data_IF_748823160239
#
_entry.id   IF_748823160239
#
_cell.length_a   1.000
_cell.length_b   1.000
_cell.length_c   1.000
_cell.angle_alpha   90.00
_cell.angle_beta   90.00
_cell.angle_gamma   90.00
#
_symmetry.space_group_name_H-M   'P 1'
#
loop_
_entity.id
_entity.type
_entity.pdbx_description
1 polymer ?
#
# COMPACT_ATOMS: atom_id res chain seq x y z
N UNK A 1 -22.15 -20.87 -11.35
CA UNK A 1 -21.67 -19.95 -10.01
C UNK A 1 -20.87 -19.03 -10.81
N UNK A 2 -20.17 -18.45 -11.80
CA UNK A 2 -19.19 -17.27 -12.29
C UNK A 2 -19.48 -16.21 -12.29
N UNK A 3 -19.26 -14.96 -11.48
CA UNK A 3 -19.13 -14.14 -11.67
C UNK A 3 -18.84 -13.43 -12.80
N UNK A 4 -19.32 -12.61 -13.64
CA UNK A 4 -18.83 -11.87 -15.03
C UNK A 4 -17.53 -11.10 -15.06
N UNK A 5 -16.29 -12.04 -14.43
CA UNK A 5 -15.04 -10.98 -14.16
C UNK A 5 -14.38 -10.23 -15.79
N UNK A 6 -15.15 -11.31 -16.65
CA UNK A 6 -14.73 -10.51 -18.39
C UNK A 6 -15.45 -9.57 -19.26
N UNK A 7 -16.37 -9.22 -18.47
CA UNK A 7 -16.84 -7.85 -18.30
C UNK A 7 -16.77 -6.81 -17.59
N UNK A 8 -16.08 -6.63 -16.11
CA UNK A 8 -15.71 -5.91 -15.69
C UNK A 8 -15.04 -5.18 -15.79
N UNK A 9 -14.96 -3.82 -16.17
CA UNK A 9 -14.21 -2.54 -16.44
C UNK A 9 -13.42 -1.81 -15.01
N UNK A 10 -12.37 -1.82 -15.37
CA UNK A 10 -12.06 -1.13 -14.45
C UNK A 10 -11.74 0.36 -13.89
N UNK A 11 -11.73 0.99 -13.06
CA UNK A 11 -12.24 2.46 -12.89
C UNK A 11 -10.85 2.87 -11.68
N UNK A 12 -9.86 3.66 -12.98
CA UNK A 12 -8.35 4.20 -11.99
C UNK A 12 -8.77 5.34 -11.88
N UNK A 13 -8.06 5.63 -10.84
CA UNK A 13 -7.64 6.57 -10.39
C UNK A 13 -6.15 6.97 -10.32
N UNK A 14 -5.79 8.72 -10.98
CA UNK A 14 -4.30 8.87 -11.31
C UNK A 14 -3.97 9.28 -9.94
N UNK A 15 -2.84 8.81 -9.08
CA UNK A 15 -2.02 9.97 -8.63
C UNK A 15 -0.45 10.46 -9.19
N UNK A 16 -0.10 11.53 -8.37
CA UNK A 16 1.29 11.48 -8.86
C UNK A 16 2.22 10.65 -8.12
N UNK A 17 3.02 10.94 -9.68
CA UNK A 17 4.19 9.98 -9.41
C UNK A 17 5.82 10.49 -8.61
N UNK A 18 6.86 9.50 -8.23
CA UNK A 18 7.79 9.99 -7.25
C UNK A 18 8.84 10.12 -8.33
N UNK A 19 9.34 9.41 -9.95
CA UNK A 19 10.18 9.07 -10.17
C UNK A 19 11.79 9.18 -9.66
N UNK A 20 12.21 8.70 -8.44
CA UNK A 20 13.00 8.75 -7.94
C UNK A 20 13.30 7.57 -7.35
N UNK A 21 14.43 6.86 -7.28
CA UNK A 21 15.15 5.88 -6.55
C UNK A 21 14.39 5.95 -4.64
N UNK A 22 13.92 4.76 -4.41
CA UNK A 22 13.40 4.48 -3.03
C UNK A 22 14.24 3.53 -2.06
N UNK A 23 14.85 3.09 -3.30
CA UNK A 23 15.54 1.12 -2.64
C UNK A 23 16.10 0.96 -1.44
N UNK A 24 16.58 2.47 -1.09
CA UNK A 24 17.52 3.04 0.49
C UNK A 24 16.37 3.37 1.36
N UNK A 25 15.22 3.47 1.35
CA UNK A 25 14.04 3.91 2.55
C UNK A 25 13.93 2.94 3.00
N UNK A 26 14.39 3.18 4.66
CA UNK A 26 13.91 2.48 5.36
C UNK A 26 12.91 2.26 6.89
N UNK A 27 12.05 3.81 6.66
CA UNK A 27 11.46 4.01 7.55
C UNK A 27 9.76 4.78 6.27
N UNK A 28 8.73 4.93 6.64
CA UNK A 28 8.00 5.38 5.83
C UNK A 28 8.08 6.85 5.65
N UNK A 29 8.40 7.96 6.57
CA UNK A 29 8.90 9.23 6.91
C UNK A 29 9.43 9.60 5.58
N UNK A 30 10.43 8.69 5.28
CA UNK A 30 11.50 9.28 3.72
C UNK A 30 11.14 8.64 2.80
N UNK A 31 10.01 8.25 2.46
CA UNK A 31 9.20 8.55 1.33
C UNK A 31 9.42 9.37 1.05
N UNK A 32 9.51 9.87 -0.96
CA UNK A 32 8.96 10.66 -1.55
C UNK A 32 6.94 11.02 -0.97
N UNK A 33 6.69 12.38 -0.82
CA UNK A 33 5.60 12.91 -0.57
C UNK A 33 4.14 12.07 -1.45
N UNK A 34 4.52 11.84 -2.63
CA UNK A 34 3.55 11.18 -3.80
C UNK A 34 3.66 10.17 -3.49
N UNK A 35 4.67 9.10 -2.91
CA UNK A 35 4.78 7.74 -2.33
C UNK A 35 3.94 7.71 -1.24
N UNK A 36 4.39 8.31 -0.11
CA UNK A 36 3.37 8.44 1.15
C UNK A 36 1.65 8.58 0.11
N UNK A 37 1.54 9.08 -0.12
CA UNK A 37 0.11 9.46 -0.34
C UNK A 37 -0.27 8.46 -1.37
N UNK A 38 -0.05 7.74 -2.26
CA UNK A 38 -0.37 6.25 -2.62
C UNK A 38 -0.36 4.78 -2.03
N UNK A 39 0.19 4.62 -0.50
CA UNK A 39 0.20 4.13 0.16
C UNK A 39 -1.26 4.57 0.99
N UNK A 40 -1.20 5.92 1.27
CA UNK A 40 -2.15 6.33 2.48
C UNK A 40 -3.74 6.22 1.46
N UNK A 41 -3.57 5.94 0.23
CA UNK A 41 -4.94 6.20 -0.63
C UNK A 41 -5.50 4.59 -0.73
N UNK A 42 -3.96 3.84 -1.19
CA UNK A 42 -4.77 1.97 -0.67
C UNK A 42 -5.93 2.11 0.94
N UNK A 43 -4.57 2.73 1.97
CA UNK A 43 -5.43 2.43 3.10
C UNK A 43 -7.02 3.03 3.39
N UNK A 44 -7.26 4.02 2.79
CA UNK A 44 -8.28 4.66 2.46
C UNK A 44 -9.82 3.56 1.58
N UNK A 45 -8.94 3.50 0.70
CA UNK A 45 -9.94 2.59 -0.08
C UNK A 45 -10.48 0.94 0.66
N UNK A 46 -9.32 0.87 1.29
CA UNK A 46 -9.60 -0.78 2.02
C UNK A 46 -10.21 -0.67 3.37
N UNK A 47 -9.88 0.95 3.99
CA UNK A 47 -10.27 1.12 5.23
C UNK A 47 -9.70 0.64 6.40
N UNK A 48 -8.57 0.02 5.96
CA UNK A 48 -7.65 -0.72 7.19
C UNK A 48 -5.97 0.01 6.78
N UNK A 49 -5.11 -0.13 7.56
CA UNK A 49 -3.76 0.22 8.15
C UNK A 49 -2.94 -0.82 6.78
N UNK A 50 -1.77 -0.28 6.46
CA UNK A 50 -0.73 -0.91 5.98
C UNK A 50 0.53 -1.10 6.73
N UNK A 51 0.87 -2.45 7.04
CA UNK A 51 1.42 -2.69 8.54
C UNK A 51 2.50 -2.68 7.53
N UNK A 52 3.13 -3.64 6.56
CA UNK A 52 4.70 -3.20 6.13
C UNK A 52 4.74 -2.74 4.59
N UNK A 53 5.76 -2.12 4.21
CA UNK A 53 6.03 -1.55 3.07
C UNK A 53 7.54 -2.48 2.16
N UNK A 54 7.66 -2.57 1.45
CA UNK A 54 8.45 -3.74 0.26
C UNK A 54 9.21 -2.60 -0.57
N UNK A 55 10.06 -2.54 -0.30
CA UNK A 55 11.02 -1.49 -1.93
C UNK A 55 12.08 -1.78 -2.39
N UNK A 56 11.86 -3.23 -2.15
CA UNK A 56 13.05 -3.77 -3.35
C UNK A 56 13.11 -5.31 -2.45
N UNK A 57 14.02 -5.99 -3.57
CA UNK A 57 14.11 -7.34 -3.38
C UNK A 57 14.53 -7.85 -1.97
N UNK A 58 15.54 -7.42 -1.62
CA UNK A 58 16.50 -7.58 -0.23
C UNK A 58 15.78 -7.53 1.36
N UNK A 59 15.80 -8.31 2.07
CA UNK A 59 15.12 -8.82 3.41
C UNK A 59 14.67 -7.61 3.72
N UNK A 60 16.22 -6.12 4.07
CA UNK A 60 16.58 -5.18 4.50
C UNK A 60 16.03 -3.91 4.25
N UNK A 61 15.25 -4.40 2.81
CA UNK A 61 14.52 -3.57 1.68
C UNK A 61 12.97 -3.21 2.06
N UNK A 62 12.48 -4.07 3.03
CA UNK A 62 11.10 -3.57 3.78
C UNK A 62 10.91 -3.14 5.36
N UNK A 63 10.34 -2.43 5.31
CA UNK A 63 10.21 -1.71 6.94
C UNK A 63 8.58 -2.19 7.47
N UNK A 64 8.45 -1.92 8.54
CA UNK A 64 7.10 -1.96 9.09
C UNK A 64 6.89 -0.51 9.63
N UNK A 65 5.26 -0.20 9.78
CA UNK A 65 4.51 0.83 10.01
C UNK A 65 4.37 0.81 11.34
N UNK A 66 4.82 1.76 12.43
CA UNK A 66 4.74 1.71 13.71
C UNK A 66 3.16 1.67 13.88
N UNK A 67 2.59 0.83 15.02
CA UNK A 67 1.36 1.08 15.30
C UNK A 67 0.15 0.51 14.41
N UNK A 68 0.23 -0.57 13.48
CA UNK A 68 -0.25 -1.40 13.17
C UNK A 68 -0.73 -2.62 13.95
N UNK A 69 -1.82 -3.24 14.39
CA UNK A 69 -2.05 -4.65 14.81
C UNK A 69 -1.39 -5.82 14.77
N UNK A 70 -0.82 -6.48 14.82
CA UNK A 70 -0.41 -7.91 14.08
C UNK A 70 -1.60 -8.80 14.32
N UNK A 71 -2.90 -8.32 14.13
CA UNK A 71 -4.13 -9.04 14.39
C UNK A 71 -4.04 -9.22 12.99
N UNK A 72 -5.31 -10.67 12.86
CA UNK A 72 -5.89 -11.03 11.58
C UNK A 72 -6.41 -9.77 11.09
N UNK A 73 -6.13 -10.01 9.64
CA UNK A 73 -6.60 -8.77 8.31
C UNK A 73 -7.82 -8.73 8.16
N UNK A 74 -8.91 -9.68 8.68
CA UNK A 74 -10.02 -10.27 8.32
C UNK A 74 -11.36 -9.49 9.72
N UNK A 75 -10.96 -8.66 10.61
CA UNK A 75 -11.55 -8.20 11.60
C UNK A 75 -12.28 -6.93 11.12
N UNK A 76 -12.28 -6.50 10.28
CA UNK A 76 -12.86 -5.11 9.63
C UNK A 76 -14.04 -5.02 8.29
N UNK A 77 -14.99 -5.86 8.21
CA UNK A 77 -15.95 -5.38 7.31
C UNK A 77 -17.03 -5.73 7.50
N UNK A 78 -18.03 -4.85 8.18
CA UNK A 78 -19.46 -5.50 8.48
C UNK A 78 -20.24 -4.91 6.97
#
# INVERSE_FOLDING_TARGET
MSAHLDEAKAVYEILPGWRCDISVVRCFGDLPAEAQGYVLRIEQLLGLRVGWVSVGPHREAAFRRNGVPSGPCIAAAQ
#
